data_IF_255096386805
#
_entry.id   IF_255096386805
#
_cell.length_a   1.000
_cell.length_b   1.000
_cell.length_c   1.000
_cell.angle_alpha   90.00
_cell.angle_beta   90.00
_cell.angle_gamma   90.00
#
_symmetry.space_group_name_H-M   'P 1'
#
loop_
_entity.id
_entity.type
_entity.pdbx_description
1 polymer ?
#
# COMPACT_ATOMS: atom_id res chain seq x y z
N UNK A 1 -6.41 13.78 -9.23
CA UNK A 1 -5.56 14.26 -8.39
C UNK A 1 -4.57 13.52 -7.96
N UNK A 2 -3.84 13.15 -8.46
CA UNK A 2 -2.51 11.61 -7.90
C UNK A 2 -2.11 12.00 -6.48
N UNK A 3 -2.65 11.86 -5.75
CA UNK A 3 -2.25 11.66 -4.27
C UNK A 3 -0.66 11.46 -3.59
N UNK A 4 -0.22 12.02 -2.59
CA UNK A 4 1.06 12.60 -2.54
C UNK A 4 1.59 11.02 -2.05
N UNK A 5 0.77 10.20 -1.46
CA UNK A 5 0.95 8.79 -0.43
C UNK A 5 1.77 7.74 -2.05
N UNK A 6 1.07 8.15 -3.08
CA UNK A 6 0.77 7.02 -3.61
C UNK A 6 2.13 7.61 -4.75
N UNK A 7 2.66 8.34 -4.79
CA UNK A 7 4.16 8.93 -5.59
C UNK A 7 5.00 7.94 -4.39
N UNK A 8 5.01 8.96 -2.67
CA UNK A 8 6.03 8.45 -2.22
C UNK A 8 6.20 6.62 -1.78
N UNK A 9 5.06 6.04 -1.68
CA UNK A 9 4.91 4.79 -2.12
C UNK A 9 5.51 3.75 -3.10
N UNK A 10 5.20 4.34 -4.38
CA UNK A 10 6.45 3.89 -5.03
C UNK A 10 8.03 4.57 -5.21
N UNK A 11 7.90 5.72 -4.72
CA UNK A 11 9.53 6.09 -4.54
C UNK A 11 10.46 4.97 -3.50
N UNK A 12 9.53 4.75 -2.61
CA UNK A 12 9.98 3.78 -1.64
C UNK A 12 9.88 2.70 -1.94
N UNK A 13 9.52 2.12 -3.20
CA UNK A 13 9.38 0.65 -3.66
C UNK A 13 10.82 0.62 -4.67
N UNK A 14 10.89 1.86 -5.44
CA UNK A 14 11.89 1.73 -6.40
C UNK A 14 13.10 1.67 -5.56
N UNK A 15 13.35 2.37 -4.09
CA UNK A 15 14.78 2.67 -3.63
C UNK A 15 14.64 0.82 -2.92
N UNK A 16 13.52 0.20 -2.75
CA UNK A 16 13.62 -0.89 -2.37
C UNK A 16 14.16 -2.04 -3.41
N UNK A 17 13.75 -1.99 -4.21
CA UNK A 17 13.99 -2.68 -5.29
C UNK A 17 15.30 -2.79 -5.91
N UNK A 18 15.59 -1.54 -5.98
CA UNK A 18 17.09 -1.13 -6.34
C UNK A 18 18.30 -2.17 -5.36
N UNK A 19 17.89 -1.55 -3.64
CA UNK A 19 18.44 -1.82 -3.04
C UNK A 19 18.61 -3.50 -2.79
N UNK A 20 17.37 -4.28 -3.01
CA UNK A 20 17.29 -5.75 -2.75
C UNK A 20 16.49 -6.52 -4.05
N UNK A 21 17.33 -6.49 -5.33
CA UNK A 21 16.68 -7.30 -6.34
C UNK A 21 16.37 -8.38 -6.16
N UNK A 22 15.20 -8.64 -6.85
CA UNK A 22 14.55 -10.05 -6.95
C UNK A 22 14.21 -10.62 -5.88
N UNK A 23 14.34 -10.21 -4.65
CA UNK A 23 14.18 -11.52 -2.94
C UNK A 23 12.70 -10.85 -2.76
N UNK A 24 11.91 -10.07 -3.36
CA UNK A 24 10.63 -9.88 -2.87
C UNK A 24 9.51 -10.94 -3.70
N UNK A 25 8.83 -11.56 -2.99
CA UNK A 25 7.50 -12.06 -2.91
C UNK A 25 6.50 -11.26 -2.99
N UNK A 26 6.36 -10.40 -4.38
CA UNK A 26 5.04 -9.60 -4.28
C UNK A 26 3.91 -9.80 -4.33
N UNK A 27 3.26 -11.22 -4.33
CA UNK A 27 2.14 -12.03 -3.84
C UNK A 27 2.26 -12.20 -2.40
N UNK A 28 3.11 -12.12 -1.81
CA UNK A 28 3.19 -12.30 -0.28
C UNK A 28 2.71 -10.85 0.00
N UNK A 29 3.57 -9.76 -0.28
CA UNK A 29 2.88 -8.30 0.08
C UNK A 29 2.04 -7.89 0.12
N UNK A 30 1.29 -8.63 -1.68
CA UNK A 30 -0.01 -7.67 -1.62
C UNK A 30 -1.08 -8.58 -0.35
N UNK A 31 -0.66 -9.66 0.12
CA UNK A 31 -1.51 -10.66 0.86
C UNK A 31 -1.12 -9.79 1.90
N UNK A 32 0.00 -9.49 2.86
CA UNK A 32 -0.32 -8.88 3.70
C UNK A 32 -0.75 -7.42 3.69
N UNK A 33 -0.68 -6.60 2.91
CA UNK A 33 -1.32 -5.54 2.57
C UNK A 33 -2.66 -5.34 2.93
N UNK A 34 -3.26 -6.29 2.01
CA UNK A 34 -4.56 -6.94 2.38
C UNK A 34 -5.10 -6.97 3.90
N UNK A 35 -4.36 -7.80 4.78
CA UNK A 35 -4.17 -8.18 5.90
C UNK A 35 -4.28 -6.79 6.91
N UNK A 36 -3.31 -5.99 6.50
CA UNK A 36 -3.36 -4.94 7.27
C UNK A 36 -3.90 -3.89 6.91
N UNK A 37 -4.69 -3.71 5.64
CA UNK A 37 -5.79 -3.28 5.35
C UNK A 37 -7.09 -3.20 6.01
N UNK A 38 -7.55 -4.52 6.48
CA UNK A 38 -8.46 -4.88 7.09
C UNK A 38 -8.21 -4.61 8.32
N UNK A 39 -7.09 -4.76 8.74
CA UNK A 39 -7.17 -4.55 10.29
C UNK A 39 -6.86 -2.80 10.48
N UNK A 40 -6.64 -2.63 9.58
CA UNK A 40 -6.41 -0.53 10.03
C UNK A 40 -7.96 -0.35 9.72
N UNK A 41 -8.70 -0.85 8.57
CA UNK A 41 -10.03 -0.50 8.27
C UNK A 41 -10.92 -0.73 9.25
N UNK A 42 -10.92 -1.97 9.99
CA UNK A 42 -11.56 -2.32 11.60
C UNK A 42 -11.23 -1.09 12.58
N UNK A 43 -10.00 -0.81 12.43
CA UNK A 43 -9.52 -0.20 13.82
C UNK A 43 -10.42 1.82 13.21
N UNK A 44 -9.91 2.04 12.37
CA UNK A 44 -10.60 3.14 11.86
C UNK A 44 -12.23 3.28 11.85
N UNK A 45 -12.70 2.04 11.20
CA UNK A 45 -13.89 1.90 10.90
C UNK A 45 -14.63 2.13 12.04
N UNK A 46 -14.40 1.47 12.82
CA UNK A 46 -14.60 1.93 15.13
C UNK A 46 -14.57 2.74 15.80
N UNK A 47 -13.82 3.29 15.06
CA UNK A 47 -13.25 5.11 15.19
C UNK A 47 -14.56 5.86 14.17
N UNK A 48 -14.73 5.85 13.66
CA UNK A 48 -15.72 6.10 12.88
C UNK A 48 -17.19 6.11 12.97
N UNK A 49 -17.60 4.84 13.57
CA UNK A 49 -18.65 4.33 14.50
C UNK A 49 -19.02 5.27 15.66
N UNK A 50 -17.77 5.59 16.26
CA UNK A 50 -18.07 6.39 17.66
C UNK A 50 -18.41 7.93 17.15
N UNK A 51 -17.57 8.36 16.59
CA UNK A 51 -17.69 9.97 16.14
C UNK A 51 -18.30 10.41 15.26
N UNK A 52 -19.10 9.65 14.14
CA UNK A 52 -20.00 10.12 12.84
C UNK A 52 -20.94 8.97 12.50
N UNK A 53 -21.45 7.52 13.12
CA UNK A 53 -22.20 6.57 13.15
C UNK A 53 -22.00 5.64 12.21
N UNK A 54 -22.88 5.12 11.36
CA UNK A 54 -22.91 3.90 10.89
C UNK A 54 -21.89 4.11 9.38
N UNK A 55 -22.19 5.26 8.76
CA UNK A 55 -22.19 5.62 7.51
C UNK A 55 -20.81 6.31 7.67
N UNK A 56 -19.99 6.92 7.99
CA UNK A 56 -18.94 7.09 8.72
C UNK A 56 -18.43 5.76 8.94
N UNK A 57 -18.37 5.17 9.53
CA UNK A 57 -17.80 3.94 10.06
C UNK A 57 -17.18 2.94 8.80
N UNK A 58 -18.55 2.70 7.86
CA UNK A 58 -18.92 1.99 6.78
C UNK A 58 -17.53 2.75 5.80
N UNK A 59 -18.04 4.05 5.21
CA UNK A 59 -16.68 4.73 4.42
C UNK A 59 -15.35 4.75 4.58
N UNK A 60 -15.38 4.89 6.14
CA UNK A 60 -13.69 5.10 6.39
C UNK A 60 -12.90 3.61 6.69
N UNK A 61 -13.97 2.50 6.72
CA UNK A 61 -12.97 1.17 6.83
C UNK A 61 -12.75 0.81 5.45
N UNK A 62 -14.02 0.94 4.50
CA UNK A 62 -13.68 0.61 2.82
C UNK A 62 -12.64 1.42 2.17
N UNK A 63 -12.53 2.45 2.60
CA UNK A 63 -11.93 4.01 2.08
C UNK A 63 -10.71 3.45 2.66
N UNK A 64 -10.06 3.04 3.99
CA UNK A 64 -9.06 2.80 4.31
C UNK A 64 -8.24 1.51 3.33
N UNK A 65 -9.72 0.39 3.49
CA UNK A 65 -9.10 -1.06 2.52
C UNK A 65 -8.45 -1.18 1.88
N UNK A 66 -9.20 0.27 0.62
CA UNK A 66 -9.11 0.42 -1.09
C UNK A 66 -7.84 0.87 -0.58
N UNK A 67 -7.37 2.36 0.06
CA UNK A 67 -5.93 2.80 -0.30
C UNK A 67 -4.90 2.28 0.19
N UNK A 68 -4.89 1.44 1.53
CA UNK A 68 -3.81 0.65 1.68
C UNK A 68 -3.41 -0.80 0.43
N UNK A 69 -4.63 -0.91 0.29
CA UNK A 69 -4.35 -1.96 -1.28
C UNK A 69 -3.93 -1.02 -2.42
N UNK A 70 -4.30 0.04 -2.66
CA UNK A 70 -3.88 1.17 -3.89
C UNK A 70 -1.98 1.29 -3.41
N UNK A 71 -1.99 1.48 -2.05
CA UNK A 71 -0.09 2.16 -1.73
C UNK A 71 0.37 0.56 -1.91
N UNK A 72 0.07 -0.07 -1.73
CA UNK A 72 0.50 -1.67 -1.75
C UNK A 72 1.14 -1.94 -3.15
N UNK A 73 -0.08 -1.60 -4.12
CA UNK A 73 -0.01 -1.76 -5.59
C UNK A 73 1.89 -0.81 -6.31
N UNK A 74 1.31 0.14 -5.78
CA UNK A 74 2.21 1.05 -6.03
C UNK A 74 3.72 1.25 -5.91
N UNK A 75 4.07 0.37 -4.37
CA UNK A 75 5.16 -0.06 -4.11
C UNK A 75 5.53 -1.06 -4.72
N UNK A 76 4.88 -1.92 -4.98
CA UNK A 76 5.25 -3.28 -5.72
C UNK A 76 5.45 -2.59 -7.18
N UNK A 77 5.04 -1.59 -7.74
CA UNK A 77 5.24 -1.71 -9.24
C UNK A 77 6.75 -0.57 -9.16
N UNK A 78 6.96 -0.17 -7.57
CA UNK A 78 8.16 1.03 -7.48
C UNK A 78 9.16 -0.42 -7.63
N UNK A 79 8.85 -1.57 -6.93
CA UNK A 79 10.56 -2.05 -6.44
C UNK A 79 10.35 -2.89 -8.01
N UNK A 80 9.19 -3.41 -8.97
CA UNK A 80 9.87 -3.49 -10.51
C UNK A 80 10.28 -3.38 -10.99
N UNK A 81 10.20 -1.35 -11.10
CA UNK A 81 11.60 -0.70 -11.44
C UNK A 81 12.69 -0.69 -10.94
N UNK A 82 12.85 -0.44 -9.73
CA UNK A 82 13.86 -0.64 -8.71
C UNK A 82 14.33 -2.20 -9.31
N UNK A 83 14.06 -3.10 -9.34
CA UNK A 83 15.07 -4.31 -9.83
C UNK A 83 15.75 -4.15 -11.33
N UNK A 84 14.40 -3.30 -12.18
CA UNK A 84 14.87 -3.36 -13.55
C UNK A 84 16.51 -1.96 -13.40
N UNK A 85 16.00 -1.23 -12.55
CA UNK A 85 16.96 -0.14 -12.65
C UNK A 85 18.55 -1.28 -11.77
N UNK A 86 18.48 -1.92 -10.88
CA UNK A 86 19.61 -2.22 -10.63
C UNK A 86 20.49 -3.27 -11.81
N UNK A 87 18.99 -4.44 -12.57
CA UNK A 87 20.01 -4.67 -13.63
C UNK A 87 20.32 -4.45 -14.77
N UNK A 88 20.27 -3.06 -15.06
CA UNK A 88 21.16 -2.27 -15.89
C UNK A 88 21.98 -1.16 -15.54
N UNK A 89 21.93 -0.56 -14.69
CA UNK A 89 22.90 -0.03 -13.70
C UNK A 89 24.34 -0.54 -13.43
N UNK A 90 23.92 -1.86 -13.05
CA UNK A 90 25.46 -2.98 -12.80
C UNK A 90 25.75 -4.32 -14.33
#
# INVERSE_FOLDING_TARGET
MIPILEILAFIIGLVYGYVKPGKEKRWELLKRGFVYGIILGLILGFIGLLIGGLVLSVKTAIGTLIEVVILTIMFIIGTFFGDLLETVVK
#
